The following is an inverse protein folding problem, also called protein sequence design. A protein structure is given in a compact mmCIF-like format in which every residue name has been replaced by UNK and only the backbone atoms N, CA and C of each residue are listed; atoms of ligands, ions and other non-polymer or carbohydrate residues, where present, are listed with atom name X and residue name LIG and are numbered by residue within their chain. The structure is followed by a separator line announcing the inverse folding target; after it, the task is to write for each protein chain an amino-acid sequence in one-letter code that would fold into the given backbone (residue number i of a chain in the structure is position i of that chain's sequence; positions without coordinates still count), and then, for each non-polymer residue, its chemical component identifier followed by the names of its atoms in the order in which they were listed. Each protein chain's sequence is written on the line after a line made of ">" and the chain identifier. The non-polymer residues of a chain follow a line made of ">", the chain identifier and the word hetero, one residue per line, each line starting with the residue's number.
data_IF_347747977199
#
_entry.id   IF_347747977199
#
_cell.length_a   1.000
_cell.length_b   1.000
_cell.length_c   1.000
_cell.angle_alpha   90.00
_cell.angle_beta   90.00
_cell.angle_gamma   90.00
#
_symmetry.space_group_name_H-M   'P 1'
#
loop_
_entity.id
_entity.type
_entity.pdbx_description
1 polymer ?
#
# COMPACT_ATOMS: atom_id res chain seq x y z
N UNK A 1 -64.08 20.93 -11.07
CA UNK A 1 -63.05 21.33 -11.11
C UNK A 1 -61.84 20.80 -10.39
N UNK A 2 -61.22 19.73 -11.24
CA UNK A 2 -60.51 18.74 -10.74
C UNK A 2 -59.11 19.68 -11.04
N UNK A 3 -58.08 20.20 -10.10
CA UNK A 3 -56.55 20.62 -10.05
C UNK A 3 -55.92 19.22 -10.00
N UNK A 4 -55.15 19.28 -11.33
CA UNK A 4 -54.23 18.50 -11.83
C UNK A 4 -52.96 18.81 -11.29
N UNK A 5 -52.51 17.80 -10.00
CA UNK A 5 -51.31 18.04 -9.64
C UNK A 5 -50.52 17.60 -10.65
N UNK A 6 -49.38 18.47 -10.62
CA UNK A 6 -48.33 18.15 -12.43
C UNK A 6 -47.72 17.52 -11.23
N UNK A 7 -47.42 16.43 -11.06
CA UNK A 7 -45.93 15.45 -10.17
C UNK A 7 -44.73 16.36 -11.32
N UNK A 8 -43.66 16.67 -10.25
CA UNK A 8 -42.33 17.26 -11.27
C UNK A 8 -41.68 16.13 -11.54
N UNK A 9 -41.99 15.29 -12.10
CA UNK A 9 -40.76 14.28 -13.14
C UNK A 9 -39.35 15.07 -12.50
N UNK A 10 -38.57 14.59 -11.36
CA UNK A 10 -37.25 14.54 -10.84
C UNK A 10 -36.49 14.07 -11.93
N UNK A 11 -35.96 15.05 -12.57
CA UNK A 11 -34.47 14.82 -13.95
C UNK A 11 -33.86 14.03 -12.70
N UNK A 12 -33.49 12.61 -12.90
CA UNK A 12 -32.32 12.04 -12.31
C UNK A 12 -30.69 12.58 -13.23
N UNK A 13 -30.37 12.94 -11.90
CA UNK A 13 -29.09 13.45 -12.26
C UNK A 13 -27.77 12.74 -13.04
N UNK A 14 -27.47 13.40 -14.22
CA UNK A 14 -26.70 12.63 -14.83
C UNK A 14 -25.37 11.85 -14.08
N UNK A 15 -25.23 10.53 -14.62
CA UNK A 15 -24.11 9.90 -13.24
C UNK A 15 -23.31 9.18 -14.37
N UNK A 16 -21.67 8.99 -14.27
CA UNK A 16 -20.95 8.38 -14.50
C UNK A 16 -20.88 7.06 -13.66
N UNK A 17 -20.36 5.84 -14.38
CA UNK A 17 -20.11 4.62 -13.62
C UNK A 17 -18.99 4.41 -13.71
N UNK A 18 -18.17 4.11 -12.72
CA UNK A 18 -16.85 3.37 -12.43
C UNK A 18 -16.87 1.68 -12.26
N UNK A 19 -16.24 1.10 -12.58
CA UNK A 19 -16.24 -0.40 -12.61
C UNK A 19 -14.90 -0.70 -11.22
N UNK A 20 -15.13 -1.09 -10.19
CA UNK A 20 -13.92 -1.52 -9.31
C UNK A 20 -13.38 -3.26 -9.63
N UNK A 21 -12.38 -3.86 -9.39
CA UNK A 21 -11.89 -5.12 -9.34
C UNK A 21 -10.66 -5.36 -8.29
N UNK A 22 -11.07 -6.15 -7.40
CA UNK A 22 -9.52 -6.84 -7.02
C UNK A 22 -9.20 -7.57 -7.70
N UNK A 23 -7.83 -7.62 -7.66
CA UNK A 23 -6.83 -8.73 -8.19
C UNK A 23 -7.67 -9.86 -8.66
N UNK A 24 -8.25 -10.99 -7.44
CA UNK A 24 -8.47 -12.15 -7.05
C UNK A 24 -9.84 -12.10 -8.06
N UNK A 25 -10.76 -10.78 -8.38
CA UNK A 25 -11.99 -11.04 -9.17
C UNK A 25 -12.99 -10.75 -8.19
N UNK A 26 -13.19 -11.48 -6.61
CA UNK A 26 -13.86 -12.03 -5.77
C UNK A 26 -14.61 -10.40 -5.42
N UNK A 27 -14.11 -9.62 -5.36
CA UNK A 27 -14.58 -8.05 -5.65
C UNK A 27 -14.75 -7.55 -6.80
N UNK A 28 -15.94 -7.43 -6.91
CA UNK A 28 -16.31 -6.76 -8.20
C UNK A 28 -17.74 -6.23 -8.21
N UNK A 29 -17.26 -4.58 -8.19
CA UNK A 29 -18.45 -3.31 -8.12
C UNK A 29 -18.82 -2.07 -8.99
N UNK A 30 -20.06 -1.76 -9.35
CA UNK A 30 -19.60 -0.31 -9.98
C UNK A 30 -20.12 0.81 -9.08
N UNK A 31 -19.37 2.13 -8.92
CA UNK A 31 -20.03 3.48 -8.38
C UNK A 31 -21.52 4.51 -9.64
N UNK A 32 -22.19 4.63 -9.12
CA UNK A 32 -22.52 6.05 -10.09
C UNK A 32 -22.08 6.81 -9.52
N UNK A 33 -21.30 7.54 -9.94
CA UNK A 33 -20.71 8.88 -9.52
C UNK A 33 -21.89 10.39 -10.09
N UNK A 34 -22.30 11.20 -9.60
CA UNK A 34 -22.65 12.21 -10.05
C UNK A 34 -21.79 12.62 -10.89
N UNK A 35 -22.30 13.71 -12.30
CA UNK A 35 -21.41 14.32 -13.04
C UNK A 35 -20.37 15.25 -12.47
N UNK A 36 -21.45 15.81 -11.69
CA UNK A 36 -20.92 17.36 -11.15
C UNK A 36 -20.22 17.16 -9.67
N UNK A 37 -19.87 16.05 -9.39
CA UNK A 37 -18.84 15.82 -8.33
C UNK A 37 -17.58 15.70 -8.77
N UNK A 38 -17.45 15.51 -10.36
CA UNK A 38 -16.51 14.59 -11.03
C UNK A 38 -15.59 16.24 -10.86
N UNK A 39 -14.18 16.13 -11.03
CA UNK A 39 -13.17 15.01 -10.60
C UNK A 39 -13.27 14.51 -8.83
N UNK A 40 -13.43 13.54 -8.61
CA UNK A 40 -13.23 12.95 -6.87
C UNK A 40 -12.12 13.33 -6.26
N UNK A 41 -11.69 14.48 -5.23
CA UNK A 41 -10.59 14.59 -4.82
C UNK A 41 -9.86 13.33 -3.95
N UNK A 42 -9.20 13.16 -4.73
CA UNK A 42 -8.13 11.49 -3.92
C UNK A 42 -6.98 12.74 -3.01
N UNK A 43 -6.79 11.88 -1.68
CA UNK A 43 -6.00 11.91 -0.25
C UNK A 43 -4.97 11.10 -0.48
N UNK A 44 -3.84 10.95 0.19
CA UNK A 44 -2.24 10.27 0.61
C UNK A 44 -2.86 10.10 1.95
N UNK A 45 -3.21 9.08 2.65
CA UNK A 45 -2.94 9.75 4.01
C UNK A 45 -1.75 8.73 4.35
N UNK A 46 -1.00 9.16 5.45
CA UNK A 46 0.23 8.72 5.48
C UNK A 46 0.35 8.05 7.07
N UNK A 47 -0.79 7.99 7.60
CA UNK A 47 -0.72 7.70 9.28
C UNK A 47 -0.08 6.41 9.63
N UNK A 48 0.07 6.06 10.75
CA UNK A 48 0.53 4.82 11.02
C UNK A 48 -1.02 3.68 10.98
N UNK A 49 -1.86 3.82 11.54
CA UNK A 49 -2.99 2.91 11.63
C UNK A 49 -3.19 2.63 9.54
N UNK A 50 -3.15 3.80 8.80
CA UNK A 50 -3.59 3.30 7.38
C UNK A 50 -2.19 2.33 6.41
N UNK A 51 -1.03 2.56 7.44
CA UNK A 51 0.23 2.19 6.74
C UNK A 51 0.30 0.28 7.73
N UNK A 52 0.32 0.30 8.89
CA UNK A 52 0.23 -1.07 9.09
C UNK A 52 -1.38 -1.66 9.14
N UNK A 53 -2.43 -1.06 8.60
CA UNK A 53 -3.40 -1.99 8.11
C UNK A 53 -3.48 -2.37 6.59
N UNK A 54 -2.82 -1.37 5.81
CA UNK A 54 -2.70 -1.95 4.62
C UNK A 54 -1.75 -2.60 4.23
N UNK A 55 -0.11 -2.49 5.17
CA UNK A 55 0.66 -2.80 4.54
C UNK A 55 1.53 -2.07 3.47
N UNK A 56 1.42 -0.57 3.67
CA UNK A 56 1.37 0.48 2.78
C UNK A 56 2.09 1.52 3.00
N UNK A 57 2.76 2.38 2.41
CA UNK A 57 3.27 3.54 2.53
C UNK A 57 2.49 4.33 2.78
N UNK A 58 1.72 4.57 2.66
CA UNK A 58 0.22 5.23 2.02
C UNK A 58 -0.85 4.37 1.76
N UNK A 59 -1.75 5.53 1.58
CA UNK A 59 -3.07 4.56 1.19
C UNK A 59 -3.69 5.90 -0.02
N UNK A 60 -4.74 5.71 -0.98
CA UNK A 60 -4.99 6.53 -2.28
C UNK A 60 -6.89 6.17 -2.03
N UNK A 61 -6.87 8.00 -1.26
CA UNK A 61 -8.50 7.59 -0.76
C UNK A 61 -9.45 8.80 -1.51
N UNK A 62 -10.67 8.79 -1.81
CA UNK A 62 -11.50 9.51 -2.25
C UNK A 62 -12.79 9.39 -1.06
N UNK A 63 -13.30 10.63 -0.82
CA UNK A 63 -14.75 10.77 0.08
C UNK A 63 -15.50 10.45 -1.55
N UNK A 64 -16.05 9.46 -1.28
CA UNK A 64 -17.76 9.70 -2.15
C UNK A 64 -18.48 10.23 -1.59
N UNK A 65 -19.17 11.15 -2.56
CA UNK A 65 -20.50 12.17 -2.59
C UNK A 65 -21.58 11.17 -1.44
N UNK A 66 -22.13 12.26 -0.89
CA UNK A 66 -23.33 11.49 0.33
C UNK A 66 -24.33 10.56 -0.93
N UNK A 67 -24.58 9.33 -0.20
CA UNK A 67 -25.47 8.04 -0.51
C UNK A 67 -24.97 7.57 -1.96
N UNK A 68 -24.17 7.87 -2.24
CA UNK A 68 -23.10 7.05 -3.25
C UNK A 68 -22.76 6.26 -2.68
N UNK A 69 -22.74 4.76 -2.67
CA UNK A 69 -22.16 3.67 -2.26
C UNK A 69 -21.52 2.35 -3.56
N UNK A 70 -20.42 1.78 -3.12
CA UNK A 70 -20.89 0.35 -4.12
C UNK A 70 -21.80 -0.80 -4.42
N UNK A 71 -22.48 -0.73 -5.78
CA UNK A 71 -23.57 -1.31 -6.25
C UNK A 71 -22.34 -2.65 -6.46
N UNK A 72 -22.72 -3.55 -5.97
CA UNK A 72 -21.97 -5.41 -5.90
C UNK A 72 -22.55 -5.77 -6.98
N UNK A 73 -21.59 -6.87 -7.96
CA UNK A 73 -22.06 -7.48 -9.31
C UNK A 73 -22.04 -8.81 -8.60
N UNK A 74 -22.99 -9.94 -8.62
CA UNK A 74 -22.91 -11.16 -8.86
C UNK A 74 -21.83 -11.68 -9.18
N UNK A 75 -21.10 -13.06 -8.40
CA UNK A 75 -21.68 -13.25 -7.13
C UNK A 75 -20.60 -12.30 -5.80
N UNK A 76 -20.21 -11.44 -6.22
CA UNK A 76 -19.78 -10.22 -5.22
C UNK A 76 -20.58 -10.00 -4.34
N UNK A 77 -19.99 -9.54 -3.22
CA UNK A 77 -21.32 -8.92 -2.02
C UNK A 77 -20.56 -8.42 -0.85
N UNK A 78 -20.86 -7.45 0.13
CA UNK A 78 -19.91 -7.14 1.22
C UNK A 78 -19.78 -8.00 2.06
N UNK A 79 -20.83 -9.23 2.36
CA UNK A 79 -20.66 -10.17 3.16
C UNK A 79 -20.10 -10.91 2.69
N UNK A 80 -20.43 -11.80 1.77
CA UNK A 80 -19.36 -12.90 1.21
C UNK A 80 -18.02 -12.64 0.66
N UNK A 81 -17.72 -11.54 -0.14
CA UNK A 81 -16.68 -11.42 -0.38
C UNK A 81 -15.60 -10.30 0.19
N UNK A 82 -15.99 -9.44 1.44
CA UNK A 82 -14.71 -8.49 2.03
C UNK A 82 -15.01 -9.36 3.34
N UNK A 83 -14.03 -8.56 4.29
CA UNK A 83 -13.43 -9.08 5.53
C UNK A 83 -13.77 -7.48 6.34
N UNK A 84 -14.49 -6.94 6.73
CA UNK A 84 -14.85 -5.79 8.31
C UNK A 84 -13.36 -5.96 9.12
N UNK A 85 -12.73 -4.59 9.10
CA UNK A 85 -11.91 -4.53 10.28
C UNK A 85 -12.09 -3.47 10.69
N UNK A 86 -12.43 -2.94 12.11
CA UNK A 86 -12.65 -2.17 12.94
C UNK A 86 -11.69 -2.23 14.29
N UNK A 87 -10.97 -1.53 14.89
CA UNK A 87 -10.22 -1.61 15.98
C UNK A 87 -10.86 -0.31 17.07
N UNK A 88 -10.49 -0.80 17.93
CA UNK A 88 -11.55 -0.15 19.05
C UNK A 88 -11.71 1.79 19.37
N UNK A 89 -11.05 2.57 18.61
CA UNK A 89 -10.67 3.59 18.34
C UNK A 89 -10.82 4.07 17.01
N UNK A 90 -11.75 3.32 16.32
CA UNK A 90 -11.90 3.75 14.53
C UNK A 90 -13.16 4.17 14.71
N UNK A 91 -13.29 5.45 13.96
CA UNK A 91 -14.21 6.12 13.50
C UNK A 91 -14.77 5.66 11.96
N UNK A 92 -14.01 4.78 11.61
CA UNK A 92 -14.33 3.88 10.07
C UNK A 92 -14.10 2.67 10.00
N UNK A 93 -15.05 1.56 9.66
CA UNK A 93 -15.00 0.24 9.15
C UNK A 93 -14.40 -0.09 8.05
N UNK A 94 -12.95 -0.24 8.11
CA UNK A 94 -12.50 -0.68 6.55
C UNK A 94 -12.82 -2.31 6.18
N UNK A 95 -12.72 -2.30 4.68
CA UNK A 95 -13.12 -3.05 4.43
C UNK A 95 -11.98 -4.00 2.81
N UNK A 96 -11.83 -5.18 2.79
CA UNK A 96 -10.70 -5.81 2.16
C UNK A 96 -11.10 -6.88 1.95
N UNK A 97 -10.42 -7.48 0.40
CA UNK A 97 -11.23 -8.56 -0.36
C UNK A 97 -10.55 -10.18 0.76
N UNK A 98 -11.53 -10.63 1.06
CA UNK A 98 -11.13 -11.46 2.05
C UNK A 98 -10.30 -12.91 1.64
N UNK A 99 -10.23 -12.81 0.61
CA UNK A 99 -8.99 -13.86 -0.39
C UNK A 99 -7.81 -12.97 -0.97
N UNK A 100 -7.52 -11.78 -1.31
CA UNK A 100 -6.28 -11.47 -2.09
C UNK A 100 -5.93 -9.83 -1.08
N UNK A 101 -6.42 -9.32 0.30
CA UNK A 101 -6.40 -8.33 0.68
C UNK A 101 -6.33 -6.67 -0.05
N UNK A 102 -6.71 -7.03 -0.99
CA UNK A 102 -7.52 -5.90 -1.61
C UNK A 102 -8.21 -4.84 -0.95
N UNK A 103 -7.26 -3.60 -0.55
CA UNK A 103 -8.48 -3.16 0.50
C UNK A 103 -9.43 -1.78 -0.61
N UNK A 104 -11.03 -1.62 -0.73
CA UNK A 104 -11.42 -1.23 -1.32
C UNK A 104 -11.98 0.16 -0.48
N UNK A 105 -12.01 0.11 0.19
CA UNK A 105 -12.41 1.61 1.10
C UNK A 105 -12.88 1.23 2.33
N UNK A 106 -13.33 2.67 2.99
CA UNK A 106 -13.55 2.55 4.69
C UNK A 106 -15.29 2.99 4.49
N UNK A 107 -15.97 2.49 5.79
CA UNK A 107 -17.32 3.14 5.91
C UNK A 107 -17.62 3.97 7.20
N UNK A 108 -17.75 5.10 7.34
CA UNK A 108 -17.64 5.88 8.89
C UNK A 108 -19.01 5.56 9.33
N UNK A 109 -18.68 5.38 10.91
CA UNK A 109 -19.39 4.77 12.08
C UNK A 109 -20.80 5.55 11.97
N UNK A 110 -20.56 7.19 12.05
CA UNK A 110 -21.44 7.94 12.52
C UNK A 110 -22.54 8.77 11.36
N UNK A 111 -21.62 8.20 9.87
CA UNK A 111 -22.69 9.00 8.65
C UNK A 111 -23.12 7.72 7.65
N UNK A 112 -22.57 6.75 7.74
CA UNK A 112 -22.64 5.57 6.88
C UNK A 112 -21.25 5.88 5.45
N UNK A 113 -21.04 6.77 5.34
CA UNK A 113 -20.29 7.54 4.03
C UNK A 113 -18.91 6.61 3.88
N UNK A 114 -19.06 6.59 2.68
CA UNK A 114 -17.98 5.62 1.74
C UNK A 114 -16.76 7.12 1.22
N UNK A 115 -15.69 6.29 1.96
CA UNK A 115 -14.13 7.02 1.30
C UNK A 115 -13.45 5.52 0.98
N UNK A 116 -13.19 5.95 -0.97
CA UNK A 116 -12.94 4.40 -1.96
C UNK A 116 -11.53 4.42 -2.25
N UNK A 117 -11.00 3.23 -2.29
CA UNK A 117 -10.03 3.37 -2.74
C UNK A 117 -9.75 3.64 -4.18
N UNK A 118 -9.24 4.70 -4.63
CA UNK A 118 -9.51 5.03 -6.20
C UNK A 118 -8.11 4.19 -6.63
N UNK A 119 -7.50 3.35 -6.19
CA UNK A 119 -6.55 2.61 -7.19
C UNK A 119 -6.89 0.87 -7.99
N UNK A 120 -8.08 1.05 -7.25
CA UNK A 120 -8.76 -0.24 -7.76
C UNK A 120 -9.73 -0.44 -9.15
N UNK A 121 -9.62 0.86 -9.33
CA UNK A 121 -11.32 1.28 -10.93
C UNK A 121 -10.02 1.25 -12.22
N UNK A 122 -11.23 0.53 -12.91
CA UNK A 122 -10.78 0.93 -14.48
C UNK A 122 -10.62 2.57 -14.78
N UNK A 123 -11.21 3.49 -14.37
CA UNK A 123 -11.32 4.94 -14.53
C UNK A 123 -9.92 5.48 -14.15
N UNK A 124 -9.41 6.06 -14.70
CA UNK A 124 -8.10 6.63 -14.16
C UNK A 124 -8.17 8.62 -14.31
N UNK A 125 -6.86 8.94 -14.52
CA UNK A 125 -6.76 10.53 -14.93
C UNK A 125 -7.05 10.56 -16.38
N UNK A 126 -6.97 9.53 -17.30
CA UNK A 126 -6.56 9.78 -18.84
C UNK A 126 -7.99 9.86 -19.22
N UNK A 127 -8.94 9.58 -18.59
CA UNK A 127 -10.57 9.68 -18.38
C UNK A 127 -10.88 10.92 -19.28
N UNK A 128 -12.08 11.31 -19.62
CA UNK A 128 -12.42 12.72 -19.93
C UNK A 128 -14.01 12.42 -19.87
N UNK A 129 -14.59 13.54 -18.74
CA UNK A 129 -13.50 13.99 -18.07
C UNK A 129 -12.88 13.56 -16.70
N UNK A 130 -11.65 13.61 -16.32
CA UNK A 130 -10.73 13.40 -15.39
C UNK A 130 -11.26 12.43 -14.12
N UNK A 131 -11.70 11.51 -13.84
CA UNK A 131 -12.24 10.79 -12.94
C UNK A 131 -11.46 11.27 -11.01
N UNK A 132 -10.13 11.04 -11.42
CA UNK A 132 -9.85 11.28 -10.25
C UNK A 132 -8.67 12.89 -9.90
N UNK A 133 -8.53 13.58 -8.84
CA UNK A 133 -7.61 14.65 -8.67
C UNK A 133 -6.77 14.10 -7.26
N UNK A 134 -5.54 14.19 -7.53
CA UNK A 134 -4.69 13.33 -6.66
C UNK A 134 -4.12 14.82 -6.41
N UNK A 135 -4.41 15.26 -4.85
CA UNK A 135 -3.71 16.64 -4.56
C UNK A 135 -3.15 17.07 -3.17
N UNK A 136 -3.41 15.93 -2.54
CA UNK A 136 -3.12 16.28 -0.77
C UNK A 136 -2.65 14.64 -0.15
N UNK A 137 -1.80 14.78 0.56
CA UNK A 137 -0.74 14.17 1.46
C UNK A 137 -1.31 14.74 2.96
N UNK A 138 -1.92 13.48 3.76
CA UNK A 138 -2.57 13.53 5.07
C UNK A 138 -2.03 13.02 5.87
N UNK A 139 -1.87 13.52 7.19
CA UNK A 139 -1.53 12.97 8.16
C UNK A 139 0.48 12.83 8.04
N UNK A 140 1.14 13.59 7.51
CA UNK A 140 2.69 13.31 7.08
C UNK A 140 3.19 13.32 8.56
N UNK A 141 2.71 14.03 9.57
CA UNK A 141 3.25 14.27 10.74
C UNK A 141 3.22 13.07 11.48
N UNK A 142 2.39 11.68 10.67
CA UNK A 142 2.66 10.67 11.24
C UNK A 142 3.77 9.46 10.89
N UNK A 143 4.38 10.08 9.73
CA UNK A 143 4.98 9.34 9.54
C UNK A 143 6.80 9.94 9.58
N UNK A 144 7.54 9.64 10.90
CA UNK A 144 8.61 9.98 11.11
C UNK A 144 9.47 9.79 10.35
N UNK A 145 10.56 10.43 10.50
CA UNK A 145 11.80 10.09 9.30
C UNK A 145 11.45 9.44 7.78
N UNK A 146 10.34 10.76 7.55
CA UNK A 146 10.35 10.75 6.02
C UNK A 146 9.34 9.62 5.30
N UNK A 147 8.74 9.80 4.19
CA UNK A 147 7.62 8.76 3.86
C UNK A 147 7.38 8.98 2.65
N UNK A 148 6.93 8.37 1.93
CA UNK A 148 6.24 8.73 0.35
C UNK A 148 6.13 9.89 -0.11
N UNK A 149 5.42 11.04 1.00
CA UNK A 149 5.07 12.26 0.55
C UNK A 149 6.20 12.93 0.04
N UNK A 150 7.24 12.18 0.44
CA UNK A 150 8.91 13.25 0.05
C UNK A 150 9.09 12.87 -1.28
N UNK A 151 8.53 11.45 -1.62
CA UNK A 151 8.55 10.98 -2.71
C UNK A 151 7.74 11.81 -4.25
N UNK A 152 6.75 12.00 -3.83
CA UNK A 152 5.64 12.76 -4.91
C UNK A 152 5.55 14.24 -4.10
N UNK A 153 6.32 15.08 -4.50
CA UNK A 153 5.89 16.60 -4.64
C UNK A 153 4.75 16.81 -5.49
N UNK A 154 5.01 16.73 -6.77
CA UNK A 154 3.85 16.83 -7.79
C UNK A 154 3.32 16.01 -8.15
N UNK A 155 1.95 16.22 -9.03
CA UNK A 155 1.66 15.11 -9.48
C UNK A 155 0.80 16.18 -11.12
N UNK A 156 1.17 15.58 -11.82
CA UNK A 156 0.55 16.07 -13.30
C UNK A 156 1.47 18.00 -12.92
N UNK A 157 2.91 17.87 -13.02
CA UNK A 157 3.27 19.45 -12.81
C UNK A 157 2.30 20.32 -11.60
N UNK A 158 1.74 20.09 -10.99
CA UNK A 158 1.19 20.70 -9.94
C UNK A 158 1.41 20.09 -8.13
N UNK A 159 1.91 20.75 -7.48
CA UNK A 159 2.19 20.55 -5.65
C UNK A 159 1.43 19.98 -4.97
N UNK A 160 1.72 19.24 -4.59
CA UNK A 160 0.62 18.44 -3.92
C UNK A 160 0.90 19.26 -2.42
N UNK A 161 -0.56 19.39 -1.69
CA UNK A 161 -0.81 19.68 -0.62
C UNK A 161 -0.74 19.16 0.99
N UNK A 162 0.05 19.59 1.41
CA UNK A 162 0.32 18.93 2.97
C UNK A 162 -0.88 19.15 3.74
N UNK A 163 -1.25 18.59 4.47
CA UNK A 163 -2.36 18.53 5.89
C UNK A 163 -1.91 17.64 6.70
N UNK A 164 -1.97 18.62 8.14
CA UNK A 164 -1.70 17.79 9.50
C UNK A 164 -3.06 18.11 10.48
N UNK A 165 -3.19 17.52 10.73
CA UNK A 165 -4.44 17.69 12.42
C UNK A 165 -3.98 18.81 13.39
N UNK A 166 -4.37 19.98 13.73
CA UNK A 166 -3.68 20.89 14.50
C UNK A 166 -3.65 19.70 16.26
N UNK A 167 -2.37 20.14 16.74
CA UNK A 167 -1.80 19.57 18.07
C UNK A 167 -2.76 19.47 18.61
N UNK A 168 -3.30 18.39 19.42
CA UNK A 168 -4.47 18.26 20.76
C UNK A 168 -5.53 18.58 20.22
N UNK A 169 -5.98 18.54 18.85
CA UNK A 169 -7.28 18.11 17.88
C UNK A 169 -7.68 16.84 18.51
N UNK A 170 -9.18 16.43 18.87
CA UNK A 170 -9.81 15.15 19.12
C UNK A 170 -9.65 14.15 17.69
N UNK A 171 -9.13 14.61 16.20
CA UNK A 171 -8.92 13.68 15.49
C UNK A 171 -7.27 14.16 15.36
N UNK A 172 -6.05 14.99 16.40
CA UNK A 172 -4.78 14.61 15.78
C UNK A 172 -4.26 13.12 16.08
N UNK A 173 -3.79 13.19 14.97
CA UNK A 173 -3.55 11.68 14.76
C UNK A 173 -2.51 11.18 16.03
N UNK A 174 -2.74 10.24 16.70
CA UNK A 174 -2.56 9.42 17.87
C UNK A 174 -0.79 9.29 17.70
N UNK A 175 -0.08 10.43 18.85
CA UNK A 175 1.69 10.21 18.77
C UNK A 175 2.15 9.05 18.59
N UNK A 176 2.90 8.28 17.49
CA UNK A 176 2.95 6.84 17.48
C UNK A 176 4.12 6.82 18.24
N UNK A 177 3.74 5.82 19.27
CA UNK A 177 4.89 5.58 19.61
C UNK A 177 5.98 5.16 18.90
N UNK A 178 7.06 5.09 19.35
CA UNK A 178 8.19 5.09 18.19
C UNK A 178 8.73 3.90 18.79
N UNK A 179 8.74 2.82 18.16
CA UNK A 179 9.28 1.43 18.40
C UNK A 179 10.69 1.88 18.69
N UNK A 180 10.81 0.99 19.56
CA UNK A 180 12.08 0.91 20.44
C UNK A 180 12.85 -0.05 19.67
N UNK A 181 14.42 -0.05 19.76
CA UNK A 181 15.09 -1.10 19.60
C UNK A 181 14.82 -2.42 19.97
N UNK A 182 15.18 -3.51 18.91
CA UNK A 182 14.98 -4.90 19.41
C UNK A 182 16.01 -5.40 19.21
N UNK A 183 16.38 -6.22 19.96
CA UNK A 183 17.28 -7.41 20.21
C UNK A 183 17.09 -9.16 19.93
N UNK A 184 17.50 -9.69 18.90
CA UNK A 184 17.00 -11.31 19.01
C UNK A 184 17.78 -12.07 19.86
N UNK A 185 17.43 -13.43 19.69
CA UNK A 185 17.97 -14.08 20.98
C UNK A 185 19.58 -14.23 20.94
N UNK A 186 20.22 -13.90 20.15
CA UNK A 186 21.67 -13.75 19.74
C UNK A 186 22.70 -12.52 19.92
N UNK A 187 21.42 -11.68 20.50
CA UNK A 187 21.83 -10.47 21.43
C UNK A 187 21.97 -9.56 19.71
N UNK A 188 21.83 -9.59 18.95
CA UNK A 188 21.96 -8.79 17.78
C UNK A 188 21.03 -8.23 17.19
N UNK A 189 20.90 -6.72 17.02
CA UNK A 189 19.27 -5.95 16.34
C UNK A 189 18.60 -6.56 15.43
N UNK A 190 17.39 -6.69 15.59
CA UNK A 190 16.41 -7.46 14.68
C UNK A 190 15.65 -5.97 14.72
N UNK A 191 14.70 -6.32 13.22
CA UNK A 191 14.02 -4.81 12.61
C UNK A 191 12.40 -5.91 12.78
N UNK A 192 11.76 -5.24 13.61
CA UNK A 192 10.32 -5.89 14.22
C UNK A 192 9.63 -5.55 12.40
N UNK A 193 8.85 -6.58 11.92
CA UNK A 193 7.32 -6.02 11.03
C UNK A 193 6.34 -6.95 12.10
N UNK A 194 5.46 -5.84 11.65
CA UNK A 194 4.22 -6.22 12.40
C UNK A 194 2.84 -5.76 11.54
N UNK A 195 1.54 -6.35 10.92
CA UNK A 195 -0.06 -5.46 11.12
C UNK A 195 -0.17 -5.09 12.37
N UNK A 196 -1.57 -4.17 11.81
CA UNK A 196 -1.93 -3.02 12.77
C UNK A 196 -2.58 -4.09 13.95
N UNK A 197 -3.46 -5.29 13.54
CA UNK A 197 -3.96 -6.13 14.61
C UNK A 197 -3.02 -6.49 15.18
N UNK A 198 -1.90 -6.91 15.16
CA UNK A 198 -0.70 -7.32 15.38
C UNK A 198 -0.94 -9.32 15.65
N UNK A 199 -1.89 -9.68 14.49
CA UNK A 199 -2.00 -10.75 14.51
C UNK A 199 -0.84 -11.54 13.23
N UNK A 200 -0.16 -10.66 12.51
CA UNK A 200 1.10 -11.44 11.85
C UNK A 200 1.84 -10.39 12.90
N UNK A 201 3.40 -11.04 12.70
CA UNK A 201 3.87 -10.47 13.69
C UNK A 201 5.51 -11.20 13.31
N UNK A 202 6.71 -10.53 13.19
CA UNK A 202 8.13 -11.34 12.70
C UNK A 202 9.50 -10.42 13.28
N UNK A 203 10.34 -10.86 12.81
CA UNK A 203 11.89 -10.22 13.06
C UNK A 203 12.34 -10.04 12.01
N UNK A 204 13.13 -9.09 11.60
CA UNK A 204 13.99 -9.35 10.23
C UNK A 204 15.37 -9.09 10.80
N UNK A 205 16.49 -10.37 10.54
CA UNK A 205 17.83 -9.54 11.10
C UNK A 205 18.42 -9.09 10.09
N UNK A 206 20.17 -8.52 9.82
CA UNK A 206 20.88 -7.90 9.22
C UNK A 206 21.34 -9.01 7.97
N UNK A 207 21.95 -8.74 7.02
CA UNK A 207 22.63 -9.30 6.48
C UNK A 207 23.91 -10.37 7.27
N UNK A 208 23.88 -11.77 7.29
CA UNK A 208 24.48 -12.67 7.93
C UNK A 208 25.99 -12.53 7.28
N UNK A 209 26.76 -12.30 8.25
CA UNK A 209 28.46 -12.54 7.52
C UNK A 209 28.52 -13.65 6.61
N UNK A 210 28.41 -14.49 6.46
CA UNK A 210 28.28 -15.56 5.45
C UNK A 210 27.59 -15.26 4.29
N UNK A 211 26.70 -14.37 4.15
CA UNK A 211 26.26 -14.13 2.97
C UNK A 211 27.11 -13.10 2.05
N UNK A 212 27.63 -12.15 3.09
CA UNK A 212 28.92 -11.40 2.24
C UNK A 212 29.79 -12.17 1.62
N UNK A 213 30.23 -13.50 2.14
CA UNK A 213 31.42 -14.32 1.51
C UNK A 213 30.82 -14.85 0.62
N UNK A 214 29.86 -15.05 0.19
CA UNK A 214 29.32 -15.80 -0.77
C UNK A 214 28.61 -15.27 -1.97
N UNK A 215 29.17 -15.29 -2.84
CA UNK A 215 29.15 -14.66 -4.02
C UNK A 215 27.46 -14.88 -4.97
N UNK A 216 26.84 -15.86 -4.50
CA UNK A 216 25.42 -15.88 -4.85
C UNK A 216 24.47 -15.08 -4.62
N UNK A 217 24.84 -14.42 -3.05
CA UNK A 217 24.39 -13.36 -2.87
C UNK A 217 23.97 -11.86 -2.77
N UNK A 218 25.26 -11.84 -3.79
CA UNK A 218 25.98 -10.19 -3.83
C UNK A 218 24.29 -9.82 -4.62
N UNK A 219 23.68 -9.96 -5.57
CA UNK A 219 22.19 -9.81 -6.24
C UNK A 219 21.31 -9.63 -5.10
N UNK A 220 21.11 -9.98 -3.92
CA UNK A 220 20.11 -9.68 -3.15
C UNK A 220 20.58 -8.65 -1.91
N UNK A 221 21.83 -8.31 -1.67
CA UNK A 221 22.27 -7.25 -0.86
C UNK A 221 22.56 -6.02 -1.77
N UNK A 222 22.17 -4.97 -1.06
CA UNK A 222 22.57 -3.54 -1.25
C UNK A 222 23.68 -3.52 -1.55
N UNK A 223 23.65 -2.94 -3.01
CA UNK A 223 24.92 -2.63 -3.55
C UNK A 223 25.61 -1.55 -2.87
N UNK A 224 25.30 -0.23 -2.18
CA UNK A 224 25.51 0.67 -1.05
C UNK A 224 26.27 0.32 0.11
N UNK A 225 25.44 -0.28 1.05
CA UNK A 225 25.98 -0.44 2.26
C UNK A 225 25.53 -1.98 2.72
N UNK A 226 26.07 -3.16 2.97
CA UNK A 226 26.32 -4.45 2.70
C UNK A 226 25.62 -5.21 4.16
N UNK A 227 25.32 -3.90 4.67
CA UNK A 227 24.51 -4.10 6.40
C UNK A 227 22.91 -3.93 5.94
N UNK A 228 22.59 -3.66 4.89
CA UNK A 228 21.13 -3.12 4.35
C UNK A 228 20.84 -4.27 3.66
N UNK A 229 19.14 -4.06 3.37
CA UNK A 229 18.57 -4.95 2.27
C UNK A 229 18.41 -3.88 1.28
N UNK A 230 18.26 -4.31 0.44
CA UNK A 230 17.27 -3.64 -1.13
C UNK A 230 16.22 -3.23 -0.95
N UNK A 231 15.43 -1.78 -1.03
CA UNK A 231 13.93 -1.53 -1.51
C UNK A 231 13.77 -1.10 -2.71
N UNK A 232 12.43 -1.25 -3.09
CA UNK A 232 12.09 -0.39 -3.91
C UNK A 232 10.47 0.16 -4.08
N UNK A 233 9.96 0.61 -4.61
CA UNK A 233 8.45 1.20 -5.20
C UNK A 233 8.53 0.39 -5.94
N UNK A 234 7.44 -0.21 -6.18
CA UNK A 234 6.39 -0.71 -6.84
C UNK A 234 4.99 -0.53 -7.35
N UNK A 235 4.59 -0.58 -8.91
CA UNK A 235 3.64 0.24 -9.19
C UNK A 235 2.86 -0.60 -10.27
N UNK A 236 3.12 -2.46 -10.38
CA UNK A 236 2.91 -2.69 -11.33
C UNK A 236 1.14 -3.26 -10.96
N UNK A 237 -0.16 -3.82 -12.09
CA UNK A 237 -0.71 -3.46 -12.09
C UNK A 237 -1.47 -4.58 -11.05
N UNK A 238 -1.00 -5.58 -10.97
CA UNK A 238 -0.78 -6.88 -9.91
C UNK A 238 -0.90 -6.31 -8.39
N UNK A 239 0.35 -5.87 -7.71
CA UNK A 239 0.22 -5.46 -6.40
C UNK A 239 -0.64 -4.33 -6.07
N UNK A 240 -0.84 -3.14 -7.36
CA UNK A 240 -1.77 -2.50 -7.31
C UNK A 240 -3.26 -2.82 -6.58
N UNK A 241 -3.81 -3.92 -7.97
CA UNK A 241 -4.88 -4.51 -7.42
C UNK A 241 -4.65 -5.56 -6.40
N UNK A 242 -3.90 -5.70 -5.77
CA UNK A 242 -4.09 -6.70 -4.67
C UNK A 242 -3.94 -6.12 -3.30
N UNK A 243 -3.33 -4.70 -3.38
CA UNK A 243 -3.26 -3.45 -2.19
C UNK A 243 -4.38 -2.92 -2.10
N UNK A 244 -4.82 -2.08 -3.09
CA UNK A 244 -5.54 -1.25 -3.27
C UNK A 244 -4.86 0.09 -3.12
N UNK A 245 -3.66 0.14 -3.21
CA UNK A 245 -2.39 1.25 -3.68
C UNK A 245 -1.79 1.36 -5.02
N UNK A 246 -1.83 2.63 -5.37
CA UNK A 246 -1.11 3.08 -6.92
C UNK A 246 0.55 2.50 -6.94
N UNK A 247 0.82 2.27 -5.59
CA UNK A 247 2.24 1.85 -5.37
C UNK A 247 2.76 1.16 -3.83
N UNK A 248 3.26 -0.02 -4.14
CA UNK A 248 3.75 -0.26 -2.42
C UNK A 248 5.03 -0.22 -2.47
N UNK A 249 5.40 0.05 -0.97
CA UNK A 249 6.88 -0.19 -0.66
C UNK A 249 7.50 -1.90 -0.59
N UNK A 250 8.19 -2.37 -1.07
CA UNK A 250 8.91 -3.45 -1.15
C UNK A 250 10.49 -3.57 -0.03
N UNK A 251 10.58 -4.54 0.53
CA UNK A 251 11.60 -4.70 1.46
C UNK A 251 12.32 -6.44 0.98
N UNK A 252 13.62 -6.48 0.42
CA UNK A 252 13.90 -7.69 -0.66
C UNK A 252 14.92 -8.42 0.49
N UNK A 253 14.46 -9.55 1.19
CA UNK A 253 14.90 -9.97 2.36
C UNK A 253 15.05 -11.41 2.34
N UNK A 254 15.96 -12.08 2.25
CA UNK A 254 16.43 -13.50 2.28
C UNK A 254 15.59 -14.36 3.76
N UNK A 255 15.26 -15.16 3.10
CA UNK A 255 14.21 -15.96 3.82
C UNK A 255 14.94 -16.71 5.23
N UNK A 256 16.11 -16.59 5.31
CA UNK A 256 16.68 -17.56 6.80
C UNK A 256 17.46 -16.14 7.65
N UNK A 257 17.29 -14.71 7.35
CA UNK A 257 16.98 -13.88 7.91
C UNK A 257 15.93 -13.27 8.53
N UNK A 258 14.62 -14.24 8.65
CA UNK A 258 13.48 -13.92 8.95
C UNK A 258 12.81 -14.86 10.34
N UNK A 259 12.43 -14.51 11.20
CA UNK A 259 11.92 -15.46 12.68
C UNK A 259 10.37 -15.07 12.84
N UNK A 260 9.73 -16.02 12.82
CA UNK A 260 10.45 -17.42 12.53
C UNK A 260 10.49 -17.81 11.17
N UNK A 261 10.89 -18.77 10.94
CA UNK A 261 11.25 -19.63 9.50
C UNK A 261 10.03 -19.29 9.12
N UNK A 262 9.95 -18.98 7.90
CA UNK A 262 8.90 -18.79 6.99
C UNK A 262 8.51 -20.07 6.26
N UNK A 263 7.52 -20.60 6.54
CA UNK A 263 6.64 -21.76 5.30
C UNK A 263 6.71 -21.24 4.22
N UNK A 264 6.81 -22.69 3.29
CA UNK A 264 7.07 -22.62 1.46
C UNK A 264 5.65 -22.12 1.02
N UNK A 265 4.80 -21.89 1.96
CA UNK A 265 3.28 -21.29 1.26
C UNK A 265 3.01 -19.67 2.24
N UNK A 266 4.32 -18.96 2.81
CA UNK A 266 4.65 -18.02 3.16
C UNK A 266 3.34 -17.72 4.26
N UNK A 267 2.71 -18.47 4.99
CA UNK A 267 1.80 -18.38 5.93
C UNK A 267 2.48 -18.41 7.91
N UNK A 268 2.84 -17.91 8.08
CA UNK A 268 3.87 -17.42 9.04
C UNK A 268 2.68 -17.55 10.32
N UNK A 269 1.59 -18.42 10.49
CA UNK A 269 0.97 -18.42 11.46
C UNK A 269 -0.03 -17.45 11.93
N UNK A 270 -0.86 -17.39 13.18
CA UNK A 270 -1.29 -16.54 13.74
C UNK A 270 -2.85 -16.06 12.74
N UNK A 271 -2.74 -14.70 12.54
CA UNK A 271 -3.93 -14.04 11.40
C UNK A 271 -3.73 -14.40 10.04
N UNK A 272 -2.13 -14.85 9.60
CA UNK A 272 -1.81 -15.15 7.94
C UNK A 272 -3.18 -16.11 7.39
N UNK A 273 -2.89 -15.07 6.26
CA UNK A 273 -3.65 -15.99 4.91
C UNK A 273 -2.71 -15.84 4.05
N UNK A 274 -2.71 -17.03 3.03
CA UNK A 274 -1.87 -17.04 1.70
C UNK A 274 -2.89 -17.31 0.31
N UNK A 275 -2.37 -16.60 -0.73
CA UNK A 275 -2.96 -16.74 -1.73
C UNK A 275 -1.81 -16.84 -3.18
N UNK A 276 -1.87 -18.30 -3.95
CA UNK A 276 -1.37 -17.79 -5.50
C UNK A 276 -1.78 -17.44 -6.40
N UNK A 277 -1.02 -16.27 -7.19
CA UNK A 277 -1.32 -15.48 -7.62
C UNK A 277 -1.09 -15.58 -9.55
N UNK A 278 0.19 -16.69 -9.21
CA UNK A 278 0.46 -17.36 -10.62
C UNK A 278 1.21 -18.09 -10.23
N UNK A 279 1.53 -19.36 -11.08
CA UNK A 279 2.32 -20.76 -10.69
C UNK A 279 3.76 -20.73 -9.95
N UNK A 280 4.38 -18.92 -9.88
CA UNK A 280 5.84 -19.08 -9.54
C UNK A 280 5.57 -17.55 -8.59
N UNK A 281 4.06 -17.56 -8.18
CA UNK A 281 4.04 -16.03 -7.01
C UNK A 281 3.07 -16.16 -6.62
N UNK A 282 3.70 -16.83 -4.83
CA UNK A 282 3.07 -16.19 -3.22
C UNK A 282 2.75 -15.10 -2.67
N UNK A 283 1.64 -14.52 -2.19
CA UNK A 283 1.07 -13.35 -1.83
C UNK A 283 0.39 -13.74 -0.22
N UNK A 284 0.96 -13.21 1.12
CA UNK A 284 0.29 -13.14 2.63
C UNK A 284 -0.22 -11.90 2.89
N UNK A 285 -1.03 -11.55 3.69
CA UNK A 285 -1.41 -11.17 4.01
C UNK A 285 -2.01 -11.27 5.63
N UNK A 286 -2.42 -10.43 6.39
CA UNK A 286 -3.19 -10.83 7.38
C UNK A 286 -4.55 -10.83 7.41
N UNK A 287 -5.47 -11.87 7.43
CA UNK A 287 -6.92 -12.37 7.68
C UNK A 287 -7.53 -11.38 8.67
N UNK A 288 -6.63 -10.66 9.25
CA UNK A 288 -7.87 -9.97 10.35
C UNK A 288 -8.18 -8.72 9.80
N UNK A 289 -6.61 -7.58 9.38
CA UNK A 289 -6.47 -6.52 9.41
C UNK A 289 -6.35 -5.93 7.70
N UNK A 290 -6.29 -6.77 6.86
CA UNK A 290 -5.96 -7.13 5.40
C UNK A 290 -4.76 -6.31 5.45
N UNK A 291 -3.63 -6.19 6.05
CA UNK A 291 -2.41 -5.85 5.96
C UNK A 291 -1.58 -6.57 5.03
N UNK A 292 -0.95 -6.06 3.60
CA UNK A 292 0.06 -7.18 3.13
C UNK A 292 0.75 -6.84 3.47
N UNK A 293 1.56 -8.58 3.81
CA UNK A 293 2.38 -8.76 4.42
C UNK A 293 4.10 -9.42 3.73
N UNK A 294 4.23 -10.76 2.83
CA UNK A 294 4.78 -10.70 2.27
C UNK A 294 4.63 -11.04 0.83
N UNK A 295 5.58 -11.30 -0.32
CA UNK A 295 5.36 -11.55 -1.20
C UNK A 295 6.56 -12.52 -2.18
N UNK A 296 6.55 -13.88 -2.49
CA UNK A 296 7.73 -14.58 -3.21
C UNK A 296 7.40 -14.69 -4.61
N UNK A 297 8.09 -13.74 -5.48
CA UNK A 297 7.99 -13.71 -7.17
C UNK A 297 9.11 -14.55 -7.60
N UNK A 298 8.96 -15.33 -8.37
CA UNK A 298 10.00 -16.63 -8.68
C UNK A 298 9.79 -16.29 -10.63
N UNK A 299 9.95 -15.30 -10.75
CA UNK A 299 10.46 -14.76 -12.02
C UNK A 299 11.57 -14.88 -12.82
N UNK A 300 11.97 -15.91 -13.95
CA UNK A 300 13.00 -16.55 -14.09
C UNK A 300 14.17 -16.83 -13.11
N UNK A 301 13.87 -17.64 -12.18
CA UNK A 301 14.75 -18.21 -11.09
C UNK A 301 15.49 -17.39 -10.36
N UNK A 302 15.55 -16.13 -10.51
CA UNK A 302 17.09 -15.62 -9.23
C UNK A 302 16.74 -15.27 -8.59
N UNK A 303 15.18 -15.23 -7.55
CA UNK A 303 14.73 -15.20 -6.38
C UNK A 303 15.18 -15.99 -5.67
N UNK A 304 15.65 -17.53 -6.30
CA UNK A 304 15.87 -18.58 -5.59
C UNK A 304 17.09 -19.05 -5.86
N UNK A 305 18.15 -19.95 -4.48
CA UNK A 305 19.30 -19.98 -4.55
C UNK A 305 19.21 -21.88 -4.98
N UNK A 306 20.31 -22.09 -5.70
CA UNK A 306 20.84 -23.14 -5.70
C UNK A 306 20.34 -24.62 -4.40
N UNK A 307 20.48 -23.76 -3.33
CA UNK A 307 20.14 -24.46 -1.75
C UNK A 307 19.02 -24.60 -1.40
N UNK A 308 17.76 -23.36 -2.52
CA UNK A 308 16.65 -23.51 -1.60
C UNK A 308 16.08 -22.19 -1.47
N UNK A 309 16.90 -21.28 -0.79
CA UNK A 309 16.94 -20.60 0.21
C UNK A 309 15.87 -19.23 -1.12
N UNK A 310 15.19 -18.57 -0.32
CA UNK A 310 14.16 -17.69 -1.16
C UNK A 310 14.70 -15.81 -0.52
N UNK A 311 14.31 -15.29 -2.08
CA UNK A 311 14.38 -13.97 -1.70
C UNK A 311 12.63 -13.37 -1.32
N UNK A 312 12.49 -12.98 -0.44
CA UNK A 312 11.01 -12.55 0.00
C UNK A 312 11.01 -11.14 0.04
N UNK A 313 9.88 -10.63 -0.60
CA UNK A 313 9.14 -9.42 -1.13
C UNK A 313 8.65 -8.56 0.78
N UNK A 314 9.16 -8.14 1.77
CA UNK A 314 8.41 -7.85 3.05
C UNK A 314 7.82 -6.20 2.32
N UNK A 315 6.48 -6.32 3.21
CA UNK A 315 5.99 -5.12 2.96
C UNK A 315 6.53 -3.76 3.81
N UNK A 316 7.13 -2.81 3.07
CA UNK A 316 7.66 -1.69 3.81
C UNK A 316 6.64 -1.66 4.85
N UNK A 317 5.34 -1.16 4.64
CA UNK A 317 4.64 -0.64 5.87
C UNK A 317 4.55 -1.29 6.78
N UNK A 318 4.59 -2.46 7.21
CA UNK A 318 4.91 -3.12 8.24
C UNK A 318 5.93 -3.20 8.71
N UNK A 319 7.22 -2.14 8.67
CA UNK A 319 8.22 -2.20 9.76
C UNK A 319 7.98 -1.16 10.49
N UNK A 320 8.93 -1.36 11.66
CA UNK A 320 8.62 -0.63 12.71
C UNK A 320 9.69 -0.36 13.20
N UNK A 321 10.71 0.19 12.28
CA UNK A 321 11.48 1.02 12.49
C UNK A 321 12.28 2.31 13.32
N UNK A 322 12.72 2.38 14.40
CA UNK A 322 12.68 3.26 15.25
C UNK A 322 13.39 4.67 14.33
N UNK A 323 13.93 4.66 13.87
CA UNK A 323 14.43 5.82 13.09
C UNK A 323 13.27 6.52 12.07
N UNK A 324 12.58 5.52 11.72
CA UNK A 324 11.25 6.41 10.32
C UNK A 324 10.57 5.24 10.17
N UNK A 325 9.40 5.60 9.06
CA UNK A 325 9.19 4.93 8.11
C UNK A 325 9.61 4.03 6.53
N UNK A 326 11.06 4.84 6.45
CA UNK A 326 11.27 4.38 5.41
C UNK A 326 12.63 3.48 5.97
N UNK A 327 12.83 3.19 7.17
CA UNK A 327 13.43 2.46 7.54
C UNK A 327 15.03 2.56 7.20
N UNK A 328 15.59 3.43 6.82
CA UNK A 328 16.55 3.48 5.92
C UNK A 328 17.79 3.07 6.94
N UNK A 329 18.12 2.98 8.06
CA UNK A 329 18.92 2.20 9.24
C UNK A 329 19.76 1.10 8.41
N UNK A 330 17.92 0.42 8.07
CA UNK A 330 18.20 -1.12 7.50
C UNK A 330 17.76 -1.59 5.93
N UNK A 331 17.72 -0.41 5.25
CA UNK A 331 16.89 -0.36 4.10
C UNK A 331 17.95 0.54 2.67
N UNK A 332 18.02 -0.06 1.99
CA UNK A 332 18.40 0.80 1.04
C UNK A 332 17.41 1.13 -0.47
N UNK A 333 16.85 2.32 -0.27
CA UNK A 333 15.99 2.63 -1.54
C UNK A 333 16.17 2.32 -2.82
N UNK A 334 15.86 2.11 -3.61
CA UNK A 334 16.33 2.23 -5.16
C UNK A 334 15.42 3.43 -5.60
N UNK A 335 16.45 4.77 -5.70
CA UNK A 335 15.52 5.96 -6.40
C UNK A 335 15.98 6.35 -7.38
N UNK A 336 16.65 5.48 -8.08
CA UNK A 336 16.54 6.07 -9.75
C UNK A 336 15.72 5.38 -10.79
N UNK A 337 14.54 4.51 -10.29
CA UNK A 337 13.57 4.33 -10.75
C UNK A 337 12.40 3.15 -9.91
N UNK A 338 11.26 3.46 -10.31
CA UNK A 338 10.20 2.70 -9.68
C UNK A 338 10.00 1.19 -10.20
N UNK A 339 9.64 0.51 -9.85
CA UNK A 339 9.54 -0.76 -10.17
C UNK A 339 8.30 -1.10 -10.70
N UNK A 340 8.25 -1.69 -11.93
CA UNK A 340 7.25 -1.59 -13.44
C UNK A 340 6.62 -0.51 -13.52
N UNK A 341 7.24 0.49 -13.54
CA UNK A 341 6.73 1.98 -13.86
C UNK A 341 5.59 1.83 -15.33
N UNK A 342 6.33 0.92 -16.00
CA UNK A 342 5.19 1.15 -17.37
C UNK A 342 3.68 0.77 -16.84
N UNK A 343 3.84 -0.27 -16.08
CA UNK A 343 2.34 -0.42 -16.15
C UNK A 343 1.94 0.73 -14.51
N UNK A 344 2.46 1.10 -14.01
CA UNK A 344 1.74 2.63 -13.30
C UNK A 344 1.64 3.61 -14.34
N UNK A 345 2.11 3.76 -15.27
CA UNK A 345 2.67 4.55 -16.63
C UNK A 345 0.80 4.39 -17.27
N UNK A 346 0.80 3.23 -17.88
CA UNK A 346 -0.89 2.76 -18.27
C UNK A 346 -2.18 3.27 -17.29
N UNK A 347 -1.99 3.08 -15.82
CA UNK A 347 -2.95 3.31 -15.00
C UNK A 347 -3.02 5.11 -15.00
N UNK A 348 -2.19 5.58 -14.45
CA UNK A 348 -1.93 7.22 -14.39
C UNK A 348 -0.20 7.42 -14.23
N UNK A 349 -0.36 8.01 -15.69
CA UNK A 349 1.43 8.70 -15.97
C UNK A 349 1.47 9.68 -15.09
N UNK A 350 0.97 10.60 -14.71
CA UNK A 350 1.40 12.24 -13.90
C UNK A 350 1.51 11.75 -12.55
N UNK A 351 1.06 11.06 -12.07
CA UNK A 351 1.26 10.13 -10.79
C UNK A 351 2.77 9.52 -10.78
N UNK A 352 3.07 8.05 -11.66
CA UNK A 352 4.30 7.54 -12.12
C UNK A 352 5.03 8.55 -12.66
N UNK A 353 4.90 9.27 -12.92
CA UNK A 353 5.91 10.53 -13.56
C UNK A 353 6.62 11.33 -12.04
N UNK A 354 5.33 11.67 -11.56
CA UNK A 354 5.95 12.10 -10.43
C UNK A 354 6.70 11.55 -9.63
N UNK A 355 6.38 10.47 -9.31
CA UNK A 355 6.97 8.73 -8.13
C UNK A 355 8.64 9.09 -8.65
N UNK A 356 8.51 8.99 -10.35
CA UNK A 356 10.28 8.41 -10.56
C UNK A 356 10.82 9.63 -10.96
N UNK A 357 10.84 10.75 -11.27
CA UNK A 357 11.34 12.22 -10.72
C UNK A 357 11.24 12.55 -9.24
N UNK A 358 10.22 12.62 -8.23
CA UNK A 358 10.61 13.19 -6.89
C UNK A 358 11.52 11.81 -6.37
N UNK A 359 11.55 10.25 -6.33
CA UNK A 359 12.34 9.71 -5.76
C UNK A 359 13.87 10.06 -5.99
N UNK A 360 13.62 10.23 -7.62
CA UNK A 360 15.24 10.61 -8.04
C UNK A 360 16.14 11.88 -7.48
N UNK A 361 15.01 12.76 -7.53
CA UNK A 361 15.20 13.90 -7.10
C UNK A 361 15.88 14.16 -5.34
N UNK A 362 14.95 13.07 -4.63
CA UNK A 362 15.46 13.01 -3.30
C UNK A 362 16.44 12.17 -3.13
N UNK A 363 16.60 11.44 -3.47
CA UNK A 363 18.03 10.23 -4.09
C UNK A 363 19.11 11.04 -3.60
N UNK A 364 19.08 12.35 -4.87
CA UNK A 364 20.37 12.80 -5.08
C UNK A 364 20.36 14.11 -4.35
N UNK A 365 19.64 14.65 -3.37
CA UNK A 365 19.39 15.64 -2.72
C UNK A 365 19.99 14.55 -0.79
N UNK A 366 19.21 13.60 -0.71
CA UNK A 366 19.94 12.67 0.27
C UNK A 366 20.85 12.02 0.02
N UNK A 367 21.45 11.30 -0.85
CA UNK A 367 22.65 10.76 -1.04
C UNK A 367 23.57 10.81 -2.10
N UNK A 368 23.20 11.91 -2.96
CA UNK A 368 24.47 12.34 -3.55
C UNK A 368 23.83 11.93 -5.29
N UNK A 369 23.14 10.95 -5.06
CA UNK A 369 22.95 10.38 -6.70
C UNK A 369 21.48 9.58 -6.49
N UNK A 370 21.19 9.33 -7.75
CA UNK A 370 20.01 9.04 -7.57
C UNK A 370 20.76 7.16 -7.66
N UNK A 371 20.05 6.01 -6.98
CA UNK A 371 20.51 4.90 -7.08
C UNK A 371 19.66 4.17 -8.15
N UNK A 372 20.26 3.32 -9.20
CA UNK A 372 19.81 2.50 -9.81
C UNK A 372 20.31 1.36 -9.77
N UNK A 373 19.94 0.08 -9.36
CA UNK A 373 19.98 -1.49 -9.28
C UNK A 373 19.14 -2.13 -9.42
N UNK A 374 19.38 -3.59 -9.69
CA UNK A 374 18.11 -4.78 -9.86
C UNK A 374 17.95 -5.43 -8.60
N UNK A 375 16.72 -5.94 -7.89
CA UNK A 375 16.32 -6.30 -7.10
C UNK A 375 15.85 -7.58 -6.49
N UNK A 376 16.52 -8.45 -6.77
CA UNK A 376 16.70 -9.63 -7.07
C UNK A 376 15.87 -10.54 -8.20
#
# INVERSE_FOLDING_TARGET
>A
MSENQIQSIGTTPATKTLTARCYCKAVHFTLAVPLSSIPLKVHLCHCSICRYTHGTLCIFHAPLPSGVSPSFIAPSSLSSSLTAYRHAKASSTRYFCSTCSCHIGDVGVDDDEWVISASIFDANKDDVPAVWDIQTHVNTASAPGGGLYEWLPRVNGKEMKVWNPRDGAENAAIKTTTPGREVGIDGEEVLRAQCHCGGVSFTISRPKAAMLEEKAYEPWLSPVDPRKWPACLDACDDCRLQTGVHAIGWACIAESCIAPKVPGDLQLGGASKTFKSSEDVWRSFCGTCGASVMAYFNYGGARRQENGERLLNIAAGILRAPEGVLAEEWLTWRTGRVAWAESGMRYDAGLTEGLSEGMAEWGRENHGEAWGFNIG
#
